data_IF_269446531074
#
_entry.id   IF_269446531074
#
_cell.length_a   1.000
_cell.length_b   1.000
_cell.length_c   1.000
_cell.angle_alpha   90.00
_cell.angle_beta   90.00
_cell.angle_gamma   90.00
#
_symmetry.space_group_name_H-M   'P 1'
#
loop_
_entity.id
_entity.type
_entity.pdbx_description
1 polymer ?
#
# COMPACT_ATOMS: atom_id res chain seq x y z
N UNK A 1 9.42 1.15 59.61
CA UNK A 1 10.88 1.30 58.45
C UNK A 1 10.39 0.27 57.57
N UNK A 2 10.00 1.54 56.58
CA UNK A 2 9.16 0.82 55.24
C UNK A 2 9.95 0.19 53.97
N UNK A 3 9.30 -0.56 53.48
CA UNK A 3 10.24 -1.55 52.26
C UNK A 3 10.71 -0.55 50.90
N UNK A 4 11.52 -0.92 49.99
CA UNK A 4 12.27 -0.65 49.16
C UNK A 4 10.66 -0.30 47.97
N UNK A 5 11.05 0.67 47.24
CA UNK A 5 10.39 0.81 46.11
C UNK A 5 11.04 0.43 44.64
N UNK A 6 10.13 -0.74 44.09
CA UNK A 6 10.78 -1.00 42.17
C UNK A 6 11.03 0.15 42.04
N UNK A 7 12.04 0.28 41.09
CA UNK A 7 12.62 1.28 40.96
C UNK A 7 12.52 0.64 39.04
N UNK A 8 11.92 0.70 38.30
CA UNK A 8 11.66 0.59 36.67
C UNK A 8 13.15 0.85 36.06
N UNK A 9 14.56 0.20 35.73
CA UNK A 9 15.22 0.26 34.68
C UNK A 9 14.60 0.32 33.54
N UNK A 10 14.82 2.11 33.08
CA UNK A 10 14.82 2.89 31.81
C UNK A 10 15.50 1.52 30.66
N UNK A 11 14.40 1.10 29.48
CA UNK A 11 15.18 0.51 28.67
C UNK A 11 16.19 1.06 27.78
N UNK A 12 16.90 0.51 27.83
CA UNK A 12 18.02 1.04 26.24
C UNK A 12 17.48 1.07 25.15
N UNK A 13 17.33 2.06 24.36
CA UNK A 13 17.03 1.93 22.85
C UNK A 13 18.02 1.50 22.02
N UNK A 14 17.63 0.74 21.32
CA UNK A 14 18.79 -0.22 20.87
C UNK A 14 18.91 0.74 19.38
N UNK A 15 19.91 0.92 18.86
CA UNK A 15 20.51 1.50 17.55
C UNK A 15 20.31 0.11 16.46
N UNK A 16 19.87 0.77 15.44
CA UNK A 16 19.94 -0.30 14.22
C UNK A 16 20.98 -0.72 14.18
N UNK A 17 22.33 0.14 14.38
CA UNK A 17 23.83 -0.76 14.51
C UNK A 17 23.98 -1.16 15.27
N UNK A 18 23.53 -1.71 16.56
CA UNK A 18 23.62 -2.94 17.66
C UNK A 18 23.40 -4.32 17.14
N UNK A 19 22.73 -4.57 15.75
CA UNK A 19 22.52 -5.59 15.06
C UNK A 19 23.82 -5.49 14.67
N UNK A 20 24.56 -5.58 14.89
CA UNK A 20 26.18 -5.84 14.32
C UNK A 20 25.84 -7.38 13.35
N UNK A 21 25.75 -6.83 12.31
CA UNK A 21 25.78 -7.63 10.85
C UNK A 21 27.57 -8.15 10.65
N UNK A 22 27.73 -9.46 10.79
CA UNK A 22 29.24 -9.91 10.69
C UNK A 22 29.85 -9.55 9.54
N UNK A 23 29.39 -8.73 8.60
CA UNK A 23 29.83 -8.67 6.96
C UNK A 23 29.99 -6.96 6.97
N UNK A 24 30.91 -6.44 7.92
CA UNK A 24 31.00 -4.96 7.75
C UNK A 24 32.31 -4.36 6.05
N UNK A 25 31.22 -4.73 5.04
CA UNK A 25 31.93 -3.98 3.88
C UNK A 25 31.23 -2.25 3.93
N UNK A 26 32.63 -1.71 3.74
CA UNK A 26 32.37 -0.34 3.31
C UNK A 26 32.11 -0.03 2.01
N UNK A 27 30.91 0.62 2.03
CA UNK A 27 30.05 1.25 0.98
C UNK A 27 31.03 1.48 -0.95
N UNK A 28 32.24 2.00 0.15
CA UNK A 28 32.88 2.76 -1.35
C UNK A 28 33.43 1.87 -1.90
N UNK A 29 33.67 0.47 -1.61
CA UNK A 29 34.23 -0.73 -2.14
C UNK A 29 32.96 -0.90 -3.90
N UNK A 30 31.43 -0.54 -3.53
CA UNK A 30 30.87 -1.05 -4.23
C UNK A 30 30.36 0.46 -5.31
N UNK A 31 30.60 1.68 -4.88
CA UNK A 31 30.49 2.25 -5.72
C UNK A 31 30.77 2.56 -6.99
N UNK A 32 31.67 1.65 -7.67
CA UNK A 32 32.31 2.06 -9.03
C UNK A 32 32.21 0.62 -9.95
N UNK A 33 31.42 -0.48 -9.37
CA UNK A 33 31.39 -1.42 -9.92
C UNK A 33 29.67 -2.37 -10.64
N UNK A 34 28.58 -1.28 -10.91
CA UNK A 34 27.59 -1.75 -11.72
C UNK A 34 26.65 -0.70 -11.79
N UNK A 35 26.09 -1.04 -13.34
CA UNK A 35 25.53 -0.34 -14.41
C UNK A 35 23.83 -1.39 -13.31
N UNK A 36 22.99 -0.02 -12.57
CA UNK A 36 22.14 -0.64 -11.49
C UNK A 36 21.85 -0.86 -10.13
N UNK A 37 23.05 -0.04 -10.01
CA UNK A 37 23.02 0.55 -8.27
C UNK A 37 22.97 -0.97 -7.45
N UNK A 38 23.10 -0.28 -6.04
CA UNK A 38 23.54 -1.42 -4.65
C UNK A 38 22.08 -1.88 -4.47
N UNK A 39 21.18 -3.22 -4.72
CA UNK A 39 20.45 -3.28 -3.93
C UNK A 39 19.99 -2.78 -2.74
N UNK A 40 19.01 -2.29 -2.21
CA UNK A 40 18.47 -1.57 -1.32
C UNK A 40 18.13 -2.52 0.03
N UNK A 41 17.58 -4.05 -0.31
CA UNK A 41 16.96 -4.91 0.48
C UNK A 41 18.06 -5.16 1.27
N UNK A 42 19.13 -5.12 1.64
CA UNK A 42 20.66 -5.43 2.09
C UNK A 42 21.10 -4.54 2.91
N UNK A 43 21.02 -3.15 2.64
CA UNK A 43 21.51 -2.09 3.88
C UNK A 43 20.54 -0.55 3.75
N UNK A 44 20.72 -0.31 4.85
CA UNK A 44 19.71 1.02 4.98
C UNK A 44 20.06 1.61 3.94
N UNK A 45 19.35 2.55 3.37
CA UNK A 45 19.49 3.82 2.56
C UNK A 45 19.41 5.09 2.93
N UNK A 46 20.93 5.63 3.62
CA UNK A 46 21.11 6.69 4.15
C UNK A 46 20.48 8.25 3.36
N UNK A 47 19.50 8.75 2.76
CA UNK A 47 18.80 9.69 2.40
C UNK A 47 17.55 10.06 2.75
N UNK A 48 17.40 10.77 1.91
CA UNK A 48 15.94 11.35 1.91
C UNK A 48 15.16 11.28 0.25
N UNK A 49 14.53 10.36 0.01
CA UNK A 49 13.79 9.73 -0.95
C UNK A 49 13.48 10.62 -1.65
N UNK A 50 13.16 10.80 -3.09
CA UNK A 50 12.55 12.04 -3.83
C UNK A 50 11.13 12.29 -3.58
N UNK A 51 10.82 10.99 -3.78
CA UNK A 51 9.13 10.46 -3.43
C UNK A 51 9.03 10.31 -1.72
N UNK A 52 8.59 11.05 -0.99
CA UNK A 52 8.21 10.83 0.70
C UNK A 52 7.47 9.94 1.13
N UNK A 53 7.32 9.03 0.48
CA UNK A 53 6.71 7.97 1.20
C UNK A 53 6.88 7.56 2.25
N UNK A 54 8.10 7.25 3.04
CA UNK A 54 8.91 7.26 4.11
C UNK A 54 7.89 7.99 5.19
N UNK A 55 6.61 8.76 4.80
CA UNK A 55 6.20 9.77 5.75
C UNK A 55 4.59 9.75 5.14
N UNK A 56 3.59 10.40 6.06
CA UNK A 56 2.40 10.36 5.43
C UNK A 56 2.10 11.68 4.89
N UNK A 57 1.28 11.48 4.44
CA UNK A 57 0.97 12.80 3.32
C UNK A 57 -0.33 13.71 4.89
N UNK A 58 0.36 14.87 4.89
CA UNK A 58 -0.36 16.34 5.94
C UNK A 58 -1.75 16.24 5.10
N UNK A 59 -2.64 15.95 6.51
CA UNK A 59 -4.21 15.52 6.32
C UNK A 59 -4.39 17.38 5.93
N UNK A 60 -3.54 18.43 6.40
CA UNK A 60 -4.02 19.73 5.26
C UNK A 60 -2.89 20.22 5.13
N UNK A 61 -2.38 20.42 3.76
CA UNK A 61 -1.56 20.99 2.96
C UNK A 61 -1.19 22.39 2.92
N UNK A 62 -0.21 23.29 3.15
CA UNK A 62 0.08 24.46 3.10
C UNK A 62 0.51 24.62 1.40
N UNK A 63 0.00 25.93 1.02
CA UNK A 63 0.21 26.30 -0.34
C UNK A 63 1.41 26.39 -1.18
N UNK A 64 2.81 26.35 -0.25
CA UNK A 64 3.89 25.89 -0.59
C UNK A 64 4.45 25.05 -0.21
N UNK A 65 3.13 24.06 0.03
CA UNK A 65 4.23 22.69 0.07
C UNK A 65 4.24 21.76 -1.61
N UNK A 66 5.95 21.51 -1.76
CA UNK A 66 6.13 21.28 -2.78
C UNK A 66 6.50 20.05 -2.96
N UNK A 67 6.34 19.52 -2.05
CA UNK A 67 6.64 17.38 -1.93
C UNK A 67 5.72 16.72 -1.80
N UNK A 68 6.10 15.73 -2.71
CA UNK A 68 5.41 14.60 -3.22
C UNK A 68 6.05 13.54 -2.49
N UNK A 69 4.45 13.13 -1.90
CA UNK A 69 4.25 12.11 -0.37
C UNK A 69 3.89 10.40 -1.17
N UNK A 70 3.71 10.90 -2.64
CA UNK A 70 3.30 9.33 -3.15
C UNK A 70 1.64 9.20 -3.33
N UNK A 71 1.16 10.29 -3.21
CA UNK A 71 -0.62 10.57 -2.83
C UNK A 71 -0.56 11.25 -3.70
N UNK A 72 0.01 11.77 -5.00
CA UNK A 72 -0.16 12.37 -6.24
C UNK A 72 -0.69 11.02 -7.18
N UNK A 73 -1.33 12.25 -8.27
CA UNK A 73 -1.76 11.32 -9.91
C UNK A 73 -0.37 11.39 -10.74
N UNK A 74 -0.16 10.11 -11.22
CA UNK A 74 0.30 10.11 -12.69
C UNK A 74 0.16 11.32 -13.77
N UNK A 75 1.19 11.81 -14.56
CA UNK A 75 1.16 12.62 -15.70
C UNK A 75 -0.25 12.32 -16.19
N UNK A 76 -0.25 11.22 -16.47
CA UNK A 76 -1.59 10.72 -17.60
C UNK A 76 -3.21 10.63 -17.39
N UNK A 77 -2.97 10.51 -15.96
CA UNK A 77 -4.14 10.89 -15.26
C UNK A 77 -4.38 12.47 -14.70
N UNK A 78 -3.35 13.35 -15.28
CA UNK A 78 -3.75 14.73 -15.01
C UNK A 78 -4.42 15.16 -16.54
N UNK A 79 -3.57 14.72 -17.27
CA UNK A 79 -4.08 15.06 -19.08
C UNK A 79 -5.02 14.26 -19.65
N UNK A 80 -5.41 13.84 -19.08
CA UNK A 80 -6.31 12.62 -19.07
C UNK A 80 -7.39 11.86 -18.10
N UNK A 81 -8.44 13.06 -17.68
CA UNK A 81 -9.29 12.17 -16.68
C UNK A 81 -9.89 11.66 -16.47
N UNK A 82 -10.45 10.74 -15.58
CA UNK A 82 -11.45 9.55 -15.95
C UNK A 82 -12.55 10.38 -15.38
N UNK A 83 -13.96 9.73 -15.60
CA UNK A 83 -15.10 10.25 -15.18
C UNK A 83 -14.89 10.59 -13.44
N UNK A 84 -14.60 9.27 -12.80
CA UNK A 84 -14.32 9.55 -11.64
C UNK A 84 -13.33 10.51 -11.01
N UNK A 85 -12.67 11.06 -11.69
CA UNK A 85 -11.92 12.01 -10.98
C UNK A 85 -13.05 13.38 -11.34
N UNK A 86 -13.84 13.62 -12.20
CA UNK A 86 -14.55 14.63 -11.91
C UNK A 86 -15.52 14.27 -10.72
N UNK A 87 -15.66 13.56 -10.33
CA UNK A 87 -16.61 13.19 -8.51
C UNK A 87 -15.54 13.05 -7.32
N UNK A 88 -14.16 13.72 -7.90
CA UNK A 88 -12.94 13.30 -6.32
C UNK A 88 -12.97 12.03 -6.42
N UNK A 89 -13.24 11.05 -7.28
CA UNK A 89 -12.85 9.59 -6.47
C UNK A 89 -11.39 9.78 -7.54
N UNK A 90 -10.31 9.15 -6.56
CA UNK A 90 -8.62 8.38 -7.34
C UNK A 90 -8.57 7.49 -7.61
N UNK A 91 -7.57 7.24 -8.36
CA UNK A 91 -7.22 5.53 -8.57
C UNK A 91 -6.64 5.44 -6.64
N UNK A 92 -6.15 5.54 -6.25
CA UNK A 92 -5.57 5.35 -4.33
C UNK A 92 -6.90 5.16 -4.00
N UNK A 93 -8.07 5.25 -4.33
CA UNK A 93 -9.91 5.26 -3.66
C UNK A 93 -9.54 3.83 -4.33
N UNK A 94 -10.10 3.17 -5.37
CA UNK A 94 -10.40 2.18 -6.29
C UNK A 94 -9.36 1.11 -5.51
N UNK A 95 -7.72 0.96 -5.66
CA UNK A 95 -7.11 0.13 -4.85
C UNK A 95 -6.93 0.25 -3.32
N UNK A 96 -7.75 1.08 -2.86
CA UNK A 96 -8.36 1.23 -1.38
C UNK A 96 -8.51 0.28 -0.68
N UNK A 97 -7.66 -0.62 -0.20
CA UNK A 97 -8.02 -1.83 0.94
C UNK A 97 -9.46 -1.73 2.00
N UNK A 98 -10.65 -2.52 2.24
CA UNK A 98 -11.81 -2.01 2.70
C UNK A 98 -11.96 -3.44 3.07
N UNK A 99 -12.88 -3.57 4.13
CA UNK A 99 -13.70 -4.60 4.77
C UNK A 99 -14.62 -4.95 4.00
N UNK A 100 -15.53 -6.61 4.20
CA UNK A 100 -16.18 -6.87 3.27
C UNK A 100 -17.64 -6.21 3.09
N UNK A 101 -17.78 -6.23 4.45
CA UNK A 101 -19.10 -4.87 4.66
C UNK A 101 -19.33 -3.72 3.82
N UNK A 102 -17.94 -2.54 3.86
CA UNK A 102 -17.65 -1.87 3.43
C UNK A 102 -17.34 -2.12 1.32
N UNK A 103 -16.99 -3.31 0.98
CA UNK A 103 -17.10 -3.62 -0.63
C UNK A 103 -18.49 -3.75 -1.12
N UNK A 104 -19.35 -4.31 0.41
CA UNK A 104 -20.78 -4.78 -0.36
C UNK A 104 -21.66 -3.99 -0.03
N UNK A 105 -21.37 -2.54 0.67
CA UNK A 105 -22.12 -1.37 0.24
C UNK A 105 -22.27 -1.22 -0.98
N UNK A 106 -20.66 -0.63 -1.22
CA UNK A 106 -20.45 -0.13 -1.84
C UNK A 106 -20.78 -0.76 -3.93
N UNK A 107 -21.18 -2.21 -4.19
CA UNK A 107 -21.79 -2.68 -4.75
C UNK A 107 -23.23 -2.60 -4.79
N UNK A 108 -23.43 -2.97 -3.92
CA UNK A 108 -25.13 -2.94 -3.76
C UNK A 108 -25.73 -1.16 -3.85
N UNK A 109 -24.56 0.25 -3.96
CA UNK A 109 -24.98 1.27 -4.18
C UNK A 109 -24.71 1.66 -5.24
N UNK A 110 -23.79 0.64 -6.05
CA UNK A 110 -24.05 0.92 -7.65
C UNK A 110 -24.72 0.48 -8.38
N UNK A 111 -25.82 -0.86 -7.64
CA UNK A 111 -26.76 -1.32 -8.51
C UNK A 111 -26.75 -3.07 -8.99
N UNK A 112 -25.53 -3.28 -8.38
CA UNK A 112 -24.75 -5.01 -8.54
C UNK A 112 -25.98 -5.70 -7.62
N UNK A 113 -26.31 -6.55 -8.35
CA UNK A 113 -27.34 -7.78 -7.84
C UNK A 113 -26.68 -8.70 -7.43
N UNK A 114 -25.84 -9.27 -6.43
CA UNK A 114 -25.69 -10.81 -6.29
C UNK A 114 -26.11 -10.81 -4.87
N UNK A 115 -26.37 -12.80 -5.45
CA UNK A 115 -26.67 -12.95 -4.09
C UNK A 115 -25.50 -13.10 -2.83
N UNK A 116 -26.04 -13.31 -1.52
CA UNK A 116 -24.41 -13.35 -0.45
C UNK A 116 -24.05 -14.70 -1.06
N UNK A 117 -24.39 -15.35 -1.44
CA UNK A 117 -23.44 -16.44 -1.85
C UNK A 117 -22.57 -16.20 -2.44
N UNK A 118 -23.25 -15.48 -3.73
CA UNK A 118 -22.17 -15.31 -4.89
C UNK A 118 -21.62 -14.40 -4.48
N UNK A 119 -21.54 -12.98 -3.62
CA UNK A 119 -21.18 -12.34 -3.91
C UNK A 119 -19.46 -12.61 -1.94
N UNK A 120 -19.72 -13.66 -1.37
CA UNK A 120 -19.04 -14.43 -0.33
C UNK A 120 -17.87 -15.49 -1.35
N UNK A 121 -18.30 -16.12 -2.42
CA UNK A 121 -17.50 -16.53 -3.32
C UNK A 121 -16.30 -15.52 -4.18
N UNK A 122 -17.19 -14.52 -5.05
CA UNK A 122 -16.11 -13.52 -5.48
C UNK A 122 -15.26 -13.25 -4.49
N UNK A 123 -15.44 -12.44 -2.84
CA UNK A 123 -14.67 -12.16 -1.92
C UNK A 123 -13.29 -12.95 -1.93
N UNK A 124 -13.99 -14.44 -1.78
CA UNK A 124 -13.19 -15.44 -1.51
C UNK A 124 -12.00 -15.55 -2.14
N UNK A 125 -12.18 -15.38 -3.81
CA UNK A 125 -11.29 -15.44 -4.58
C UNK A 125 -10.67 -13.97 -4.96
N UNK A 126 -11.49 -13.20 -4.36
CA UNK A 126 -10.39 -11.79 -4.22
C UNK A 126 -8.90 -12.01 -3.37
N UNK A 127 -9.77 -12.70 -2.58
CA UNK A 127 -8.72 -12.51 -1.09
C UNK A 127 -7.66 -13.64 -1.63
N UNK A 128 -7.66 -14.64 -2.56
CA UNK A 128 -6.63 -16.27 -3.25
C UNK A 128 -5.74 -15.02 -3.90
N UNK A 129 -6.21 -14.09 -4.81
CA UNK A 129 -5.39 -13.39 -5.77
C UNK A 129 -4.48 -12.22 -4.92
N UNK A 130 -4.96 -12.31 -3.86
CA UNK A 130 -4.00 -11.30 -2.93
C UNK A 130 -2.76 -11.67 -2.15
N UNK A 131 -1.63 -11.76 -2.21
CA UNK A 131 -0.79 -12.30 -1.22
C UNK A 131 -1.13 -12.19 0.41
N UNK A 132 -1.64 -10.90 0.81
CA UNK A 132 -2.26 -10.61 1.84
C UNK A 132 -3.35 -11.09 2.32
N UNK A 133 -3.98 -11.29 1.82
CA UNK A 133 -5.58 -11.88 1.84
C UNK A 133 -6.28 -10.07 1.89
N UNK A 134 -6.08 -9.27 1.15
CA UNK A 134 -6.53 -7.53 1.58
C UNK A 134 -7.49 -7.77 0.00
N UNK A 135 -8.52 -7.22 -0.02
CA UNK A 135 -9.12 -7.00 -0.91
C UNK A 135 -9.33 -5.55 -1.07
N UNK A 136 -9.92 -5.04 -2.61
CA UNK A 136 -9.99 -3.49 -2.83
C UNK A 136 -11.35 -4.15 -3.80
N UNK A 137 -11.78 -2.44 -4.30
CA UNK A 137 -12.50 -2.29 -5.32
C UNK A 137 -12.46 -2.98 -6.50
N UNK A 138 -10.72 -2.84 -7.16
CA UNK A 138 -10.15 -3.73 -7.92
C UNK A 138 -10.42 -4.85 -8.32
N UNK A 139 -9.84 -5.36 -6.76
CA UNK A 139 -9.60 -6.65 -6.82
C UNK A 139 -11.04 -7.79 -7.04
N UNK A 140 -11.92 -6.68 -7.04
CA UNK A 140 -13.13 -7.39 -7.11
C UNK A 140 -13.87 -7.37 -8.13
N UNK A 141 -13.50 -6.50 -8.84
CA UNK A 141 -14.06 -5.99 -10.45
C UNK A 141 -13.30 -6.97 -11.31
N UNK A 142 -12.24 -7.41 -11.09
CA UNK A 142 -11.43 -8.33 -11.75
C UNK A 142 -11.86 -9.42 -11.86
N UNK A 143 -12.60 -9.87 -10.68
CA UNK A 143 -12.91 -11.30 -10.39
C UNK A 143 -14.03 -11.47 -10.78
N UNK A 144 -15.09 -10.75 -11.21
CA UNK A 144 -16.29 -10.22 -11.74
C UNK A 144 -16.20 -10.17 -13.27
N UNK A 145 -15.35 -9.59 -13.94
CA UNK A 145 -14.92 -9.68 -15.22
C UNK A 145 -14.42 -10.94 -15.49
N UNK A 146 -13.50 -11.64 -15.41
CA UNK A 146 -13.28 -12.97 -15.08
C UNK A 146 -14.16 -13.95 -14.85
N UNK A 147 -15.16 -13.58 -13.93
CA UNK A 147 -16.72 -14.63 -14.22
C UNK A 147 -17.51 -14.89 -15.36
N UNK A 148 -17.74 -13.27 -15.72
CA UNK A 148 -18.19 -13.07 -17.12
C UNK A 148 -17.74 -13.62 -18.21
N UNK A 149 -16.49 -13.38 -17.90
CA UNK A 149 -15.84 -13.31 -19.62
C UNK A 149 -15.86 -15.14 -19.58
N UNK A 150 -15.70 -16.16 -18.56
CA UNK A 150 -15.94 -17.30 -18.84
C UNK A 150 -17.44 -18.17 -18.59
N UNK A 151 -18.53 -17.27 -18.45
CA UNK A 151 -19.75 -17.51 -19.07
C UNK A 151 -19.95 -17.50 -20.41
N UNK A 152 -19.45 -16.20 -21.28
CA UNK A 152 -19.31 -16.08 -22.18
C UNK A 152 -18.40 -17.08 -23.49
N UNK A 153 -17.35 -17.26 -22.84
CA UNK A 153 -17.06 -18.76 -23.30
C UNK A 153 -17.43 -19.69 -23.45
N UNK A 154 -17.98 -20.19 -22.45
CA UNK A 154 -18.59 -21.79 -22.00
C UNK A 154 -20.80 -21.75 -22.79
N UNK A 155 -20.75 -20.27 -23.47
CA UNK A 155 -22.06 -20.40 -24.02
C UNK A 155 -22.19 -20.22 -25.69
#
# INVERSE_FOLDING_TARGET
>A
MEPGSLEKTFRTLSRPTDHVFSDYHTTSSQYNAVVGGIPSSFYPLFGIPTIRSDIPAPRFRRISDTTNYGDQATMYALLYPSIYNNKGVYEKDIFRIRSKEQIADILHNIGVKLSDESFDEVWRQACLKDHRGKVCVESIRNVLDEMQALHLTNS
#
